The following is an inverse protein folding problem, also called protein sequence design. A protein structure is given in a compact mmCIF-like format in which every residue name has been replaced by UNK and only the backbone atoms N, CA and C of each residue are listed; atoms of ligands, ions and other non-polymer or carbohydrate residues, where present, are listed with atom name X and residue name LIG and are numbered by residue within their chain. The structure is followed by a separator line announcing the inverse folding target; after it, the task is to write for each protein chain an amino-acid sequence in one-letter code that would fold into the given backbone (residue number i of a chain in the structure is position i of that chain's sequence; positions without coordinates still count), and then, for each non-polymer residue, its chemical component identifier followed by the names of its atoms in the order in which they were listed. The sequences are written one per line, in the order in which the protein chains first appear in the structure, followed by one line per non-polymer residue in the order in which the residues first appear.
data_IF_850093033034
#
_entry.id   IF_850093033034
#
_cell.length_a   1.000
_cell.length_b   1.000
_cell.length_c   1.000
_cell.angle_alpha   90.00
_cell.angle_beta   90.00
_cell.angle_gamma   90.00
#
_symmetry.space_group_name_H-M   'P 1'
#
loop_
_entity.id
_entity.type
_entity.pdbx_description
1 polymer ?
#
# COMPACT_ATOMS: atom_id res chain seq x y z
N UNK A 1 -21.57 31.17 6.87
CA UNK A 1 -19.80 30.74 6.65
C UNK A 1 -19.46 31.10 5.16
N UNK A 2 -18.88 31.66 4.60
CA UNK A 2 -18.29 32.07 3.69
C UNK A 2 -17.06 31.41 2.77
N UNK A 3 -17.73 30.58 2.15
CA UNK A 3 -16.82 29.43 1.47
C UNK A 3 -15.93 29.55 0.26
N UNK A 4 -15.31 30.95 0.38
CA UNK A 4 -13.97 31.26 -0.31
C UNK A 4 -12.97 30.54 -0.01
N UNK A 5 -11.97 30.07 -1.36
CA UNK A 5 -10.66 29.61 -1.82
C UNK A 5 -9.75 30.78 -0.32
N UNK A 6 -8.85 30.23 -0.06
CA UNK A 6 -7.80 31.15 0.68
C UNK A 6 -7.05 31.87 -0.53
N UNK A 7 -6.30 33.18 -0.03
CA UNK A 7 -5.92 34.33 -0.99
C UNK A 7 -4.68 33.41 -1.54
N UNK A 8 -4.70 33.58 -3.41
CA UNK A 8 -3.65 32.75 -4.33
C UNK A 8 -3.65 31.75 -4.28
N UNK A 9 -5.04 31.52 -3.76
CA UNK A 9 -5.19 29.48 -4.58
C UNK A 9 -5.83 29.65 -5.48
N UNK A 10 -5.11 28.48 -6.29
CA UNK A 10 -6.27 28.33 -7.76
C UNK A 10 -6.30 26.52 -7.61
N UNK A 11 -7.35 26.38 -8.02
CA UNK A 11 -7.86 25.27 -8.17
C UNK A 11 -8.39 24.97 -9.70
N UNK A 12 -8.21 23.43 -10.36
CA UNK A 12 -8.10 23.57 -11.59
C UNK A 12 -9.40 21.54 -11.55
N UNK A 13 -10.55 21.69 -11.77
CA UNK A 13 -11.22 20.61 -12.09
C UNK A 13 -11.93 20.34 -13.67
N UNK A 14 -12.32 19.26 -13.98
CA UNK A 14 -12.97 18.94 -14.97
C UNK A 14 -13.95 19.85 -15.19
N UNK A 15 -14.35 20.77 -14.53
CA UNK A 15 -15.79 21.77 -14.45
C UNK A 15 -15.24 22.89 -14.21
N UNK A 16 -13.93 23.56 -14.27
CA UNK A 16 -13.35 24.57 -14.91
C UNK A 16 -12.20 25.03 -13.73
N UNK A 17 -11.47 26.00 -13.66
CA UNK A 17 -10.85 26.56 -12.79
C UNK A 17 -11.05 28.23 -12.60
N UNK A 18 -10.70 27.85 -11.12
CA UNK A 18 -11.18 28.63 -10.42
C UNK A 18 -10.10 29.38 -9.24
N UNK A 19 -9.79 30.64 -9.08
CA UNK A 19 -8.85 31.52 -8.37
C UNK A 19 -8.81 32.53 -7.63
N UNK A 20 -8.28 32.44 -6.72
CA UNK A 20 -9.33 33.35 -5.36
C UNK A 20 -8.51 34.31 -5.48
N UNK A 21 -8.95 35.54 -5.24
CA UNK A 21 -8.39 36.87 -5.23
C UNK A 21 -6.84 37.12 -4.91
N UNK A 22 -5.50 37.54 -5.51
CA UNK A 22 -4.56 37.96 -4.77
C UNK A 22 -4.68 38.54 -3.53
N UNK A 23 -3.80 37.74 -3.21
CA UNK A 23 -3.58 38.46 -1.25
C UNK A 23 -3.30 39.80 -1.33
N UNK A 24 -4.33 40.87 -0.53
CA UNK A 24 -3.86 42.32 -0.63
C UNK A 24 -2.17 42.15 -0.56
N UNK A 25 -1.88 43.61 -1.30
CA UNK A 25 -0.73 43.82 -0.96
C UNK A 25 -0.46 44.41 0.41
N UNK A 26 0.29 43.68 1.33
CA UNK A 26 0.65 43.72 2.80
C UNK A 26 1.73 45.08 2.31
N UNK A 27 1.34 46.08 2.90
CA UNK A 27 2.73 47.06 3.20
C UNK A 27 2.80 46.70 3.95
N UNK A 28 4.33 46.27 3.84
CA UNK A 28 5.67 44.98 4.70
C UNK A 28 5.37 46.04 6.46
N UNK A 29 4.79 47.57 6.72
CA UNK A 29 4.65 47.59 7.45
C UNK A 29 4.41 47.14 8.59
N UNK A 30 2.75 46.09 8.67
CA UNK A 30 1.87 46.16 9.45
C UNK A 30 2.69 44.44 9.94
N UNK A 31 3.67 43.55 8.80
CA UNK A 31 4.42 42.30 9.71
C UNK A 31 5.55 42.69 10.44
N UNK A 32 5.61 44.10 9.85
CA UNK A 32 7.11 44.32 11.19
C UNK A 32 6.62 44.92 12.63
N UNK A 33 5.31 44.92 12.10
CA UNK A 33 5.32 45.71 14.35
C UNK A 33 4.96 43.96 15.24
N UNK A 34 4.43 43.15 14.73
CA UNK A 34 4.10 41.68 15.26
C UNK A 34 5.41 41.10 15.89
N UNK A 35 6.52 41.48 14.79
CA UNK A 35 7.89 40.73 15.02
C UNK A 35 8.48 41.29 15.64
N UNK A 36 8.37 42.50 15.19
CA UNK A 36 9.41 43.77 16.76
C UNK A 36 9.19 43.88 17.97
N UNK A 37 7.65 43.33 18.79
CA UNK A 37 7.57 43.26 20.06
C UNK A 37 8.26 41.78 20.69
N UNK A 38 8.64 40.62 19.89
CA UNK A 38 9.05 39.67 20.31
C UNK A 38 10.70 39.70 19.80
N UNK A 39 11.51 40.78 19.31
CA UNK A 39 12.98 41.01 18.99
C UNK A 39 13.21 40.47 17.44
N UNK A 40 12.29 40.33 16.56
CA UNK A 40 12.67 39.42 15.54
C UNK A 40 12.87 40.12 14.57
N UNK A 41 13.73 40.28 13.87
CA UNK A 41 14.00 40.96 12.50
C UNK A 41 13.19 40.51 11.26
N UNK A 42 13.29 41.45 10.53
CA UNK A 42 12.34 40.98 9.03
C UNK A 42 13.17 40.52 7.99
N UNK A 43 14.73 39.48 8.76
CA UNK A 43 15.17 38.77 8.11
C UNK A 43 14.97 37.31 8.36
N UNK A 44 14.67 37.17 9.51
CA UNK A 44 13.82 36.32 10.58
C UNK A 44 12.93 35.88 9.77
N UNK A 45 12.08 36.36 9.02
CA UNK A 45 10.26 35.92 8.48
C UNK A 45 10.97 35.55 7.30
N UNK A 46 11.56 35.43 6.79
CA UNK A 46 11.90 35.16 5.56
C UNK A 46 11.91 33.27 5.21
N UNK A 47 11.45 32.55 3.96
CA UNK A 47 11.13 31.78 3.82
C UNK A 47 12.63 30.80 3.64
N UNK A 48 13.81 31.43 3.54
CA UNK A 48 15.13 30.93 3.75
C UNK A 48 16.00 31.05 5.21
N UNK A 49 14.76 31.71 6.03
CA UNK A 49 15.74 31.71 7.26
C UNK A 49 16.07 30.44 8.03
N UNK A 50 17.45 30.95 9.08
CA UNK A 50 17.46 30.27 9.76
C UNK A 50 16.86 29.30 10.78
N UNK A 51 16.40 28.36 10.98
CA UNK A 51 15.44 28.05 12.24
C UNK A 51 14.12 27.45 11.29
N UNK A 52 14.00 27.41 10.48
CA UNK A 52 12.81 26.50 9.66
C UNK A 52 13.86 25.11 8.89
N UNK A 53 15.07 24.96 9.65
CA UNK A 53 15.24 23.95 9.34
C UNK A 53 14.73 22.95 10.41
N UNK A 54 14.13 21.83 9.72
CA UNK A 54 13.29 20.92 10.31
C UNK A 54 13.93 20.33 11.19
N UNK A 55 13.82 20.66 13.10
CA UNK A 55 14.46 19.99 14.27
C UNK A 55 14.53 18.61 13.93
N UNK A 56 13.50 18.00 13.68
CA UNK A 56 13.42 16.25 13.36
C UNK A 56 14.18 15.60 12.83
N UNK A 57 15.37 14.77 13.25
CA UNK A 57 15.69 13.73 12.43
C UNK A 57 14.51 13.15 11.59
N UNK A 58 15.04 12.86 10.16
CA UNK A 58 14.12 11.98 9.31
C UNK A 58 13.78 10.72 9.54
N UNK A 59 14.20 10.56 10.84
CA UNK A 59 13.88 9.33 10.92
C UNK A 59 12.92 8.38 11.37
N UNK A 60 11.37 8.66 10.75
CA UNK A 60 10.16 7.81 11.04
C UNK A 60 10.16 6.77 10.84
N UNK A 61 10.60 5.96 11.88
CA UNK A 61 10.41 4.65 11.98
C UNK A 61 9.26 4.36 11.78
N UNK A 62 8.80 3.21 10.33
CA UNK A 62 7.41 2.93 9.55
C UNK A 62 7.17 1.91 10.73
N UNK A 63 5.91 2.49 11.30
CA UNK A 63 4.58 1.60 12.09
C UNK A 63 3.75 1.19 11.50
N UNK A 64 3.61 -0.20 10.72
CA UNK A 64 1.85 -0.46 10.53
C UNK A 64 1.34 -1.68 11.49
N UNK A 65 0.56 -1.08 11.02
CA UNK A 65 -0.72 -1.45 12.24
C UNK A 65 -1.04 -2.57 11.40
N UNK A 66 -1.62 -3.68 12.28
CA UNK A 66 -1.90 -5.26 11.81
C UNK A 66 -3.58 -4.73 11.22
N UNK A 67 -3.94 -5.73 10.40
CA UNK A 67 -5.86 -5.47 9.46
C UNK A 67 -6.24 -6.15 10.70
N UNK A 68 -6.21 -7.36 11.46
CA UNK A 68 -7.35 -8.12 12.11
C UNK A 68 -6.64 -8.04 13.82
N UNK A 69 -5.47 -7.35 14.19
CA UNK A 69 -5.37 -7.40 15.53
C UNK A 69 -5.04 -5.62 16.36
N UNK A 70 -4.54 -5.90 16.97
CA UNK A 70 -3.88 -4.41 17.59
C UNK A 70 -2.47 -4.21 17.34
N UNK A 71 -1.97 -5.23 16.98
CA UNK A 71 -0.28 -5.10 16.81
C UNK A 71 0.01 -4.43 16.25
N UNK A 72 1.64 -3.71 16.08
CA UNK A 72 2.53 -2.55 15.32
C UNK A 72 3.57 -3.45 14.93
N UNK A 73 3.39 -3.79 13.30
CA UNK A 73 5.00 -4.43 12.88
C UNK A 73 5.42 -2.78 12.53
N UNK A 74 6.95 -3.45 12.15
CA UNK A 74 7.95 -2.29 11.34
C UNK A 74 8.01 -2.69 9.80
N UNK A 75 7.56 -3.30 9.39
CA UNK A 75 6.83 -3.89 8.09
C UNK A 75 5.88 -4.55 7.68
N UNK A 76 5.39 -4.35 6.39
CA UNK A 76 4.30 -4.91 5.74
C UNK A 76 4.53 -6.13 6.09
N UNK A 77 5.52 -6.75 5.26
CA UNK A 77 5.29 -8.76 5.36
C UNK A 77 5.86 -8.95 6.61
N UNK A 78 6.24 -8.43 8.00
CA UNK A 78 5.89 -8.91 9.10
C UNK A 78 4.41 -9.19 9.89
N UNK A 79 3.53 -7.99 9.25
CA UNK A 79 2.52 -8.11 9.30
C UNK A 79 1.63 -9.01 8.42
N UNK A 80 1.97 -9.09 7.67
CA UNK A 80 0.97 -10.19 6.85
C UNK A 80 1.49 -11.46 7.04
N UNK A 81 2.55 -12.14 7.11
CA UNK A 81 3.29 -13.42 7.65
C UNK A 81 2.71 -13.76 9.18
N UNK A 82 2.46 -12.48 9.86
CA UNK A 82 1.81 -13.07 11.03
C UNK A 82 0.33 -13.15 11.36
N UNK A 83 -0.41 -12.85 10.16
CA UNK A 83 -1.79 -13.60 10.47
C UNK A 83 -2.08 -14.57 8.78
N UNK A 84 -1.55 -14.49 8.00
CA UNK A 84 -1.60 -14.98 6.14
C UNK A 84 -0.63 -15.93 6.08
N UNK A 85 -0.40 -16.86 6.14
CA UNK A 85 0.49 -18.41 5.67
C UNK A 85 -0.14 -18.59 4.32
N UNK A 86 0.18 -19.13 3.58
CA UNK A 86 -0.54 -19.41 2.45
C UNK A 86 -1.39 -20.03 2.49
N UNK A 87 -1.89 -21.25 3.02
CA UNK A 87 -2.96 -21.99 3.00
C UNK A 87 -4.12 -21.26 3.81
N UNK A 88 -4.33 -20.33 4.80
CA UNK A 88 -4.89 -19.13 5.30
C UNK A 88 -5.32 -18.09 4.42
N UNK A 89 -4.80 -18.02 3.45
CA UNK A 89 -4.81 -16.83 2.74
C UNK A 89 -5.71 -17.32 1.30
N UNK A 90 -5.37 -18.77 0.70
CA UNK A 90 -6.61 -19.61 0.31
C UNK A 90 -7.73 -19.93 0.99
N UNK A 91 -7.78 -20.21 2.07
CA UNK A 91 -9.22 -20.60 2.99
C UNK A 91 -9.63 -18.89 3.05
N UNK A 92 -9.27 -17.53 2.94
CA UNK A 92 -9.43 -16.52 3.24
C UNK A 92 -10.27 -16.67 2.07
N UNK A 93 -9.42 -16.75 0.70
CA UNK A 93 -9.77 -16.17 -0.69
C UNK A 93 -11.67 -16.90 -0.90
N UNK A 94 -11.07 -18.31 -0.51
CA UNK A 94 -12.46 -19.10 -1.02
C UNK A 94 -13.52 -18.71 0.02
N UNK A 95 -13.76 -18.38 1.50
CA UNK A 95 -14.48 -17.72 2.42
C UNK A 95 -15.31 -16.46 2.20
N UNK A 96 -14.23 -15.40 0.97
CA UNK A 96 -14.86 -14.45 1.16
C UNK A 96 -15.82 -14.65 -0.46
N UNK A 97 -15.10 -15.73 -1.33
CA UNK A 97 -15.92 -16.21 -2.53
C UNK A 97 -17.41 -16.61 -1.81
N UNK A 98 -17.17 -17.56 -0.78
CA UNK A 98 -18.45 -18.67 -0.42
C UNK A 98 -19.42 -17.52 0.28
N UNK A 99 -19.27 -16.89 0.78
CA UNK A 99 -20.48 -15.66 0.92
C UNK A 99 -20.99 -14.27 -0.03
N UNK A 100 -19.94 -14.07 -0.59
CA UNK A 100 -20.45 -12.81 -1.73
C UNK A 100 -21.05 -13.72 -2.87
N UNK A 101 -20.97 -15.58 -3.25
CA UNK A 101 -21.82 -16.37 -3.76
C UNK A 101 -22.94 -16.56 -3.41
N UNK A 102 -22.72 -16.57 -2.01
CA UNK A 102 -24.44 -16.69 -0.96
C UNK A 102 -25.28 -15.67 -0.47
N UNK A 103 -24.51 -14.29 -0.99
CA UNK A 103 -25.73 -12.89 -1.24
C UNK A 103 -24.93 -12.06 0.01
N UNK A 104 -23.79 -12.52 0.27
CA UNK A 104 -23.04 -11.59 1.41
C UNK A 104 -22.24 -11.00 1.13
N UNK A 105 -22.09 -9.67 0.75
CA UNK A 105 -21.37 -8.74 -0.10
C UNK A 105 -20.19 -8.01 1.50
N UNK A 106 -20.30 -8.56 2.32
CA UNK A 106 -19.63 -7.56 3.37
C UNK A 106 -19.11 -8.97 4.41
N UNK A 107 -18.58 -10.40 4.03
CA UNK A 107 -17.99 -11.24 4.93
C UNK A 107 -17.24 -10.59 6.06
N UNK A 108 -17.44 -11.22 7.15
CA UNK A 108 -17.02 -10.74 8.22
C UNK A 108 -15.59 -11.36 8.55
N UNK A 109 -14.35 -10.97 8.08
CA UNK A 109 -13.01 -11.17 8.25
C UNK A 109 -12.24 -11.29 9.36
N UNK A 110 -12.51 -10.59 10.51
CA UNK A 110 -11.97 -10.01 11.95
C UNK A 110 -11.61 -10.98 12.53
N UNK A 111 -12.21 -12.46 12.44
CA UNK A 111 -11.90 -13.41 13.22
C UNK A 111 -11.38 -14.48 12.29
N UNK A 112 -10.27 -14.85 12.50
CA UNK A 112 -10.04 -16.28 11.83
C UNK A 112 -10.47 -17.48 11.66
N UNK A 113 -11.52 -17.86 12.74
CA UNK A 113 -12.27 -18.59 12.77
C UNK A 113 -13.56 -18.94 11.99
N UNK A 114 -13.94 -17.39 11.80
CA UNK A 114 -15.05 -17.77 10.54
C UNK A 114 -14.53 -18.44 8.81
N UNK A 115 -13.25 -18.51 8.75
CA UNK A 115 -12.81 -19.01 7.66
C UNK A 115 -11.57 -19.70 7.74
N UNK A 116 -11.20 -20.11 9.09
CA UNK A 116 -10.27 -21.53 9.24
C UNK A 116 -10.68 -22.65 8.91
N UNK A 117 -11.76 -23.35 8.32
CA UNK A 117 -12.48 -24.36 8.27
C UNK A 117 -12.10 -25.27 6.89
N UNK A 118 -10.96 -26.51 6.90
CA UNK A 118 -10.97 -26.89 6.15
C UNK A 118 -11.88 -26.76 4.41
N UNK A 119 -12.97 -26.92 4.79
CA UNK A 119 -14.11 -26.78 3.73
C UNK A 119 -13.93 -25.95 2.70
N UNK A 120 -13.26 -24.48 3.34
CA UNK A 120 -12.49 -23.66 2.45
C UNK A 120 -11.07 -24.15 1.65
N UNK A 121 -10.63 -25.23 1.96
CA UNK A 121 -9.22 -25.33 0.88
C UNK A 121 -9.76 -25.80 -0.54
N UNK A 122 -11.44 -26.07 -0.08
CA UNK A 122 -11.44 -26.25 -2.02
C UNK A 122 -12.12 -24.92 -2.68
N UNK A 123 -11.55 -25.00 -3.98
CA UNK A 123 -11.65 -23.47 -4.36
C UNK A 123 -13.31 -23.73 -4.78
N UNK A 124 -13.46 -22.21 -4.51
CA UNK A 124 -14.91 -21.90 -4.70
C UNK A 124 -15.63 -21.36 -6.13
N UNK A 125 -14.07 -21.51 -7.48
CA UNK A 125 -14.49 -21.08 -8.29
C UNK A 125 -13.24 -22.15 -9.11
N UNK A 126 -13.54 -22.49 -10.83
CA UNK A 126 -12.88 -23.45 -11.25
C UNK A 126 -11.68 -23.17 -11.58
N UNK A 127 -11.63 -21.70 -12.43
CA UNK A 127 -10.91 -20.57 -12.69
C UNK A 127 -10.35 -19.63 -12.67
N UNK A 128 -9.94 -19.55 -11.04
CA UNK A 128 -9.58 -18.76 -10.36
C UNK A 128 -8.30 -18.04 -10.16
N UNK A 129 -8.50 -17.09 -11.41
CA UNK A 129 -7.40 -16.49 -11.24
C UNK A 129 -6.53 -15.55 -10.52
N UNK A 130 -7.13 -15.24 -9.03
CA UNK A 130 -6.36 -15.03 -8.10
C UNK A 130 -5.54 -16.22 -7.18
N UNK A 131 -6.29 -17.41 -7.28
CA UNK A 131 -5.53 -18.42 -6.85
C UNK A 131 -4.24 -18.93 -7.46
N UNK A 132 -4.61 -18.70 -8.82
CA UNK A 132 -3.60 -18.83 -9.98
C UNK A 132 -2.15 -17.82 -9.51
N UNK A 133 -2.40 -16.59 -9.40
CA UNK A 133 -1.62 -15.55 -9.49
C UNK A 133 -1.01 -15.62 -7.82
N UNK A 134 -1.39 -16.21 -6.54
CA UNK A 134 -1.29 -16.36 -4.98
C UNK A 134 0.76 -16.39 -4.88
N UNK A 135 0.93 -16.83 -6.29
CA UNK A 135 2.72 -17.70 -5.61
C UNK A 135 3.88 -16.77 -6.47
N UNK A 136 3.08 -15.66 -7.06
CA UNK A 136 3.68 -14.00 -7.46
C UNK A 136 4.00 -13.30 -5.78
N UNK A 137 3.15 -13.88 -4.76
CA UNK A 137 3.38 -13.14 -3.68
C UNK A 137 4.61 -13.44 -2.93
N UNK A 138 5.22 -15.00 -3.21
CA UNK A 138 6.51 -15.27 -2.71
C UNK A 138 7.52 -14.31 -2.62
N UNK A 139 8.30 -14.54 -1.65
CA UNK A 139 9.57 -13.80 -1.28
C UNK A 139 10.34 -14.59 -1.86
N UNK A 140 10.63 -14.67 -3.44
CA UNK A 140 12.28 -14.81 -3.83
C UNK A 140 13.47 -14.53 -2.83
N UNK A 141 13.83 -13.93 -2.16
CA UNK A 141 14.77 -14.44 -0.85
C UNK A 141 14.41 -15.61 0.27
N UNK A 142 13.28 -15.73 0.80
CA UNK A 142 13.55 -16.59 1.77
C UNK A 142 13.02 -18.41 0.87
N UNK A 143 14.41 -18.84 1.27
CA UNK A 143 14.13 -20.25 0.41
C UNK A 143 13.20 -21.41 0.95
N UNK A 144 12.89 -20.92 2.55
CA UNK A 144 11.57 -21.80 2.86
C UNK A 144 10.11 -21.47 2.58
N UNK A 145 9.92 -20.32 2.08
CA UNK A 145 8.66 -19.85 1.58
C UNK A 145 7.82 -20.93 0.77
N UNK A 146 7.08 -21.62 1.44
CA UNK A 146 6.06 -22.47 0.86
C UNK A 146 5.63 -22.00 -0.68
N UNK A 147 5.57 -20.37 -1.07
CA UNK A 147 5.36 -20.36 -2.32
C UNK A 147 6.37 -20.38 -3.24
N UNK A 148 6.91 -20.36 -3.06
CA UNK A 148 8.60 -20.77 -3.77
C UNK A 148 8.49 -22.13 -4.67
N UNK A 149 8.05 -22.34 -6.11
CA UNK A 149 8.18 -23.35 -6.57
C UNK A 149 9.18 -24.06 -6.78
N UNK A 150 9.46 -25.13 -6.68
CA UNK A 150 11.25 -25.43 -6.87
C UNK A 150 11.00 -25.68 -7.88
N UNK A 151 12.45 -25.37 -9.15
CA UNK A 151 12.72 -25.15 -10.00
C UNK A 151 12.44 -26.13 -11.43
N UNK A 152 10.76 -26.37 -11.91
CA UNK A 152 10.37 -26.77 -12.95
C UNK A 152 11.57 -27.49 -13.55
N UNK A 153 11.87 -29.14 -14.10
CA UNK A 153 12.82 -29.31 -14.83
C UNK A 153 12.33 -28.59 -15.89
N UNK A 154 13.18 -28.01 -16.64
CA UNK A 154 12.96 -27.29 -18.23
C UNK A 154 12.80 -28.82 -19.15
N UNK A 155 11.43 -28.06 -19.68
CA UNK A 155 10.82 -29.20 -20.80
C UNK A 155 11.59 -28.97 -21.81
N UNK A 156 12.41 -30.04 -22.46
CA UNK A 156 13.62 -30.13 -23.42
C UNK A 156 12.88 -29.33 -24.72
N UNK A 157 13.98 -28.18 -24.79
CA UNK A 157 13.25 -27.14 -26.03
C UNK A 157 12.91 -28.37 -27.66
N UNK A 158 12.05 -28.02 -28.47
CA UNK A 158 11.96 -29.03 -29.61
C UNK A 158 13.42 -29.23 -30.43
N UNK A 159 14.03 -28.16 -30.46
CA UNK A 159 15.17 -28.59 -30.83
C UNK A 159 16.28 -29.63 -29.71
N UNK A 160 15.86 -29.91 -28.60
CA UNK A 160 16.74 -30.76 -28.20
C UNK A 160 15.70 -32.18 -28.29
N UNK A 161 14.35 -31.88 -28.09
CA UNK A 161 13.58 -33.45 -28.87
C UNK A 161 14.12 -33.88 -30.01
N UNK A 162 14.25 -33.03 -30.91
CA UNK A 162 14.59 -33.06 -32.59
C UNK A 162 16.43 -33.72 -32.55
N UNK A 163 17.38 -33.51 -31.51
CA UNK A 163 18.41 -34.20 -31.09
C UNK A 163 18.78 -35.26 -30.87
N UNK A 164 18.02 -35.73 -30.22
CA UNK A 164 17.55 -36.83 -29.18
C UNK A 164 16.78 -37.77 -30.22
N UNK A 165 15.73 -37.78 -30.61
CA UNK A 165 15.66 -38.35 -32.00
C UNK A 165 16.41 -38.82 -33.30
N UNK A 166 17.42 -37.70 -33.15
CA UNK A 166 18.44 -38.09 -34.42
C UNK A 166 19.68 -38.83 -33.83
N UNK A 167 20.06 -38.94 -32.07
CA UNK A 167 21.14 -39.68 -32.06
C UNK A 167 19.84 -41.24 -31.72
N UNK A 168 18.97 -41.64 -31.44
CA UNK A 168 18.49 -42.82 -31.63
C UNK A 168 17.93 -43.19 -32.85
N UNK A 169 18.68 -42.79 -34.15
CA UNK A 169 18.34 -43.73 -35.68
C UNK A 169 19.81 -43.43 -35.95
#
# INVERSE_FOLDING_TARGET
MQNGLPAGWRVSNSGGSWQAAAAPDRDDEDAAEIGAEEGLEPEDLRPDSPGWEDVEEENEELQVKSLLDEQIFSSVRAMVEHFLDFYSTLRLINYIRSEVASGNTKPDCSSPQAWMDDKYMQPVLEDDALLYSIDDLADPNDPEDPLIEPPQPEQPTEGQKTLVQRALS
#
